data_IF_534511472205
#
_entry.id   IF_534511472205
#
_cell.length_a   1.000
_cell.length_b   1.000
_cell.length_c   1.000
_cell.angle_alpha   90.00
_cell.angle_beta   90.00
_cell.angle_gamma   90.00
#
_symmetry.space_group_name_H-M   'P 1'
#
loop_
_entity.id
_entity.type
_entity.pdbx_description
1 polymer ?
#
# COMPACT_ATOMS: atom_id res chain seq x y z
N UNK A 1 -29.55 -15.34 4.42
CA UNK A 1 -28.73 -16.07 6.23
C UNK A 1 -27.61 -15.40 5.81
N UNK A 2 -26.87 -15.34 6.36
CA UNK A 2 -25.60 -14.89 6.91
C UNK A 2 -24.89 -16.14 7.80
N UNK A 3 -24.48 -17.21 7.08
CA UNK A 3 -23.04 -18.28 7.64
C UNK A 3 -22.22 -17.52 8.24
N UNK A 4 -22.67 -17.23 9.49
CA UNK A 4 -21.07 -17.18 10.78
C UNK A 4 -20.15 -17.92 10.46
N UNK A 5 -18.96 -18.35 10.06
CA UNK A 5 -18.26 -19.46 10.74
C UNK A 5 -17.48 -18.63 11.53
N UNK A 6 -18.30 -19.12 12.87
CA UNK A 6 -17.26 -18.84 14.23
C UNK A 6 -16.37 -19.79 14.54
N UNK A 7 -14.95 -20.21 14.42
CA UNK A 7 -14.56 -20.94 14.81
C UNK A 7 -14.28 -21.23 16.60
N UNK A 8 -15.49 -21.64 16.98
CA UNK A 8 -15.51 -21.96 18.87
C UNK A 8 -14.52 -23.16 19.03
N UNK A 9 -13.17 -22.60 19.77
CA UNK A 9 -12.43 -23.09 20.20
C UNK A 9 -12.78 -23.52 21.91
N UNK A 10 -13.80 -24.33 22.18
CA UNK A 10 -13.84 -24.70 23.68
C UNK A 10 -13.06 -24.98 24.40
N UNK A 11 -12.75 -24.25 25.68
CA UNK A 11 -12.33 -24.45 26.83
C UNK A 11 -12.51 -25.80 27.74
N UNK A 12 -11.76 -26.34 27.70
CA UNK A 12 -12.16 -27.18 28.92
C UNK A 12 -10.52 -27.00 29.91
N UNK A 13 -11.17 -26.39 31.11
CA UNK A 13 -10.32 -25.94 32.49
C UNK A 13 -9.48 -27.81 32.85
N UNK A 14 -8.04 -27.56 32.52
CA UNK A 14 -7.66 -28.46 33.87
C UNK A 14 -6.32 -27.37 33.79
N UNK A 15 -6.23 -27.19 34.98
CA UNK A 15 -4.81 -26.92 35.50
C UNK A 15 -3.18 -27.40 35.16
N UNK A 16 -2.58 -26.86 34.15
CA UNK A 16 -1.55 -27.26 33.90
C UNK A 16 -0.81 -25.60 33.24
N UNK A 17 0.29 -25.43 33.23
CA UNK A 17 0.75 -24.30 32.29
C UNK A 17 0.44 -24.59 30.78
N UNK A 18 -0.35 -24.30 29.98
CA UNK A 18 -0.67 -23.63 28.67
C UNK A 18 0.86 -23.27 28.19
N UNK A 19 1.32 -23.59 27.24
CA UNK A 19 1.93 -22.21 26.73
C UNK A 19 1.09 -21.51 26.21
N UNK A 20 1.56 -20.43 26.13
CA UNK A 20 0.46 -19.24 25.85
C UNK A 20 0.64 -18.99 24.00
N UNK A 21 -0.09 -19.22 23.26
CA UNK A 21 -0.38 -18.88 21.73
C UNK A 21 -0.84 -17.75 21.55
N UNK A 22 -0.09 -17.18 20.56
CA UNK A 22 -0.31 -15.97 19.60
C UNK A 22 -1.33 -15.52 19.62
N UNK A 23 -2.11 -14.51 19.70
CA UNK A 23 -3.41 -14.00 19.60
C UNK A 23 -3.20 -13.31 18.38
N UNK A 24 -4.70 -13.28 17.67
CA UNK A 24 -4.55 -12.42 16.36
C UNK A 24 -5.86 -11.58 16.37
N UNK A 25 -5.73 -10.04 16.42
CA UNK A 25 -6.16 -9.57 16.06
C UNK A 25 -7.18 -8.79 14.78
N UNK A 26 -8.19 -8.49 14.70
CA UNK A 26 -8.84 -7.99 13.70
C UNK A 26 -9.21 -9.48 12.73
N UNK A 27 -10.04 -9.71 11.72
CA UNK A 27 -10.96 -10.10 10.79
C UNK A 27 -10.09 -10.27 9.37
N UNK A 28 -10.14 -11.16 8.79
CA UNK A 28 -9.32 -11.12 7.22
C UNK A 28 -10.67 -10.89 6.55
N UNK A 29 -10.63 -10.31 6.36
CA UNK A 29 -11.68 -9.90 4.85
C UNK A 29 -11.68 -11.12 3.81
N UNK A 30 -13.02 -11.67 4.09
CA UNK A 30 -13.01 -12.23 2.60
C UNK A 30 -13.67 -11.84 1.11
N UNK A 31 -12.99 -12.17 0.41
CA UNK A 31 -12.89 -11.13 -0.64
C UNK A 31 -13.74 -12.20 -1.69
N UNK A 32 -14.52 -12.47 -2.41
CA UNK A 32 -15.59 -13.60 -3.50
C UNK A 32 -15.44 -12.45 -4.62
N UNK A 33 -14.38 -13.53 -5.69
CA UNK A 33 -14.59 -12.88 -7.25
C UNK A 33 -15.76 -14.02 -7.36
N UNK A 34 -16.46 -13.54 -8.12
CA UNK A 34 -17.40 -14.73 -9.32
C UNK A 34 -17.72 -13.87 -10.46
N UNK A 35 -17.22 -14.89 -11.22
CA UNK A 35 -17.10 -14.92 -13.12
C UNK A 35 -17.50 -15.96 -13.88
N UNK A 36 -18.61 -15.71 -14.87
CA UNK A 36 -19.22 -16.26 -15.45
C UNK A 36 -19.40 -16.46 -17.22
N UNK A 37 -18.84 -17.85 -17.40
CA UNK A 37 -18.55 -18.23 -18.71
C UNK A 37 -19.33 -17.76 -20.19
N UNK A 38 -18.66 -17.14 -20.85
CA UNK A 38 -19.31 -16.37 -22.29
C UNK A 38 -19.26 -14.47 -21.86
N UNK A 39 -19.06 -14.64 -20.67
CA UNK A 39 -19.57 -13.08 -20.31
C UNK A 39 -18.45 -12.22 -19.81
N UNK A 40 -18.95 -10.95 -20.32
CA UNK A 40 -17.72 -9.54 -20.29
C UNK A 40 -17.76 -9.52 -18.32
N UNK A 41 -18.22 -10.29 -17.68
CA UNK A 41 -18.82 -9.84 -16.37
C UNK A 41 -18.12 -10.21 -15.54
N UNK A 42 -17.24 -10.00 -14.03
CA UNK A 42 -17.01 -10.47 -13.24
C UNK A 42 -17.44 -9.46 -11.80
N UNK A 43 -18.01 -10.15 -10.44
CA UNK A 43 -18.43 -9.74 -9.42
C UNK A 43 -17.35 -9.85 -8.42
N UNK A 44 -16.81 -8.88 -7.44
CA UNK A 44 -16.22 -8.77 -6.43
C UNK A 44 -17.56 -8.64 -5.11
N UNK A 45 -17.66 -9.24 -4.55
CA UNK A 45 -18.64 -9.16 -3.38
C UNK A 45 -19.90 -8.93 -3.38
N UNK A 46 -20.41 -9.51 -4.89
CA UNK A 46 -21.45 -8.70 -5.53
C UNK A 46 -21.60 -7.44 -6.23
N UNK A 47 -20.48 -6.83 -6.29
CA UNK A 47 -20.19 -5.81 -7.11
C UNK A 47 -19.70 -5.84 -8.18
N UNK A 48 -20.33 -5.42 -9.70
CA UNK A 48 -19.87 -5.62 -10.98
C UNK A 48 -18.94 -5.00 -11.64
N UNK A 49 -17.61 -5.41 -11.80
CA UNK A 49 -17.10 -5.59 -12.41
C UNK A 49 -16.67 -5.39 -13.92
N UNK A 50 -16.67 -4.85 -14.88
CA UNK A 50 -16.53 -4.72 -15.87
C UNK A 50 -15.43 -5.36 -16.78
N UNK A 51 -15.41 -6.43 -17.54
CA UNK A 51 -14.22 -7.31 -18.34
C UNK A 51 -13.77 -6.77 -19.40
N UNK A 52 -12.93 -6.11 -20.57
CA UNK A 52 -12.74 -6.21 -21.60
C UNK A 52 -12.68 -7.07 -22.23
N UNK A 53 -12.36 -8.53 -22.13
CA UNK A 53 -12.71 -9.57 -22.92
C UNK A 53 -14.15 -10.50 -21.94
N UNK A 54 -14.57 -11.45 -22.97
CA UNK A 54 -15.78 -12.53 -22.53
C UNK A 54 -14.50 -13.84 -21.87
N UNK A 55 -14.88 -14.37 -20.78
CA UNK A 55 -14.26 -15.76 -20.15
C UNK A 55 -14.41 -16.70 -21.10
N UNK A 56 -13.99 -17.66 -21.15
CA UNK A 56 -14.00 -18.58 -21.97
C UNK A 56 -13.43 -20.19 -21.44
N UNK A 57 -13.57 -21.08 -21.90
CA UNK A 57 -13.29 -22.47 -21.60
C UNK A 57 -12.21 -22.69 -22.50
N UNK A 58 -11.05 -22.81 -22.20
CA UNK A 58 -10.04 -24.21 -23.24
C UNK A 58 -9.33 -24.95 -22.58
N UNK A 59 -9.30 -25.98 -23.18
CA UNK A 59 -8.25 -26.82 -22.48
C UNK A 59 -9.35 -27.69 -21.55
N UNK A 60 -10.20 -27.37 -21.42
CA UNK A 60 -11.00 -27.66 -19.84
C UNK A 60 -10.72 -27.00 -18.24
N UNK A 61 -10.34 -25.65 -18.82
CA UNK A 61 -9.88 -24.74 -18.09
C UNK A 61 -10.99 -23.49 -18.22
N UNK A 62 -11.21 -22.70 -17.33
CA UNK A 62 -11.51 -21.75 -17.33
C UNK A 62 -11.09 -20.28 -17.16
N UNK A 63 -10.74 -19.55 -18.52
CA UNK A 63 -10.03 -18.69 -18.85
C UNK A 63 -9.99 -16.90 -18.45
N UNK A 64 -9.79 -16.78 -17.56
CA UNK A 64 -9.63 -15.44 -16.98
C UNK A 64 -9.00 -14.20 -17.67
N UNK A 65 -9.03 -13.14 -17.89
CA UNK A 65 -8.25 -12.16 -18.75
C UNK A 65 -7.33 -11.50 -17.13
N UNK A 66 -6.08 -11.50 -17.50
CA UNK A 66 -4.79 -11.20 -16.47
C UNK A 66 -4.86 -10.02 -15.68
N UNK A 67 -4.90 -8.84 -16.92
CA UNK A 67 -5.20 -7.79 -16.23
C UNK A 67 -6.72 -7.31 -15.56
N UNK A 68 -7.76 -7.55 -16.05
CA UNK A 68 -8.68 -7.35 -15.61
C UNK A 68 -9.08 -7.67 -14.35
N UNK A 69 -8.74 -8.77 -13.84
CA UNK A 69 -8.42 -9.73 -12.67
C UNK A 69 -7.91 -8.89 -11.70
N UNK A 70 -6.52 -8.93 -12.20
CA UNK A 70 -5.77 -8.10 -11.04
C UNK A 70 -6.10 -6.81 -10.98
N UNK A 71 -6.86 -5.91 -11.54
CA UNK A 71 -7.20 -4.64 -11.39
C UNK A 71 -8.19 -4.46 -10.48
N UNK A 72 -8.98 -5.31 -10.33
CA UNK A 72 -9.91 -5.85 -9.57
C UNK A 72 -9.69 -5.98 -7.71
N UNK A 73 -8.32 -6.84 -7.54
CA UNK A 73 -8.06 -7.14 -6.44
C UNK A 73 -7.19 -6.07 -5.56
N UNK A 74 -6.12 -5.30 -6.36
CA UNK A 74 -5.51 -4.24 -6.58
C UNK A 74 -5.67 -3.28 -7.33
N UNK A 75 -5.31 -1.87 -7.08
CA UNK A 75 -5.19 -1.28 -8.33
C UNK A 75 -4.21 -1.22 -9.28
N UNK A 76 -3.33 -2.27 -9.52
CA UNK A 76 -1.85 -2.46 -9.50
C UNK A 76 -1.58 -2.39 -11.19
N UNK A 77 -0.76 -1.99 -11.89
CA UNK A 77 -0.49 -1.60 -13.06
C UNK A 77 0.39 -2.66 -14.20
N UNK A 78 -0.50 -3.19 -14.65
CA UNK A 78 0.46 -4.35 -15.96
C UNK A 78 1.07 -3.72 -17.27
N UNK A 79 2.18 -3.99 -17.21
CA UNK A 79 2.91 -3.76 -18.50
C UNK A 79 3.03 -5.57 -19.24
N UNK A 80 2.51 -5.59 -20.48
CA UNK A 80 2.92 -6.35 -21.24
C UNK A 80 3.54 -5.57 -22.63
N UNK A 81 4.52 -6.80 -22.74
CA UNK A 81 5.23 -6.80 -24.01
C UNK A 81 4.77 -7.54 -25.05
N UNK A 82 4.94 -7.10 -25.96
CA UNK A 82 4.31 -7.92 -27.55
C UNK A 82 5.16 -9.21 -27.69
N UNK A 83 6.10 -8.74 -28.06
CA UNK A 83 7.76 -9.61 -28.91
C UNK A 83 7.74 -10.53 -28.40
N UNK A 84 8.10 -10.52 -26.58
CA UNK A 84 8.86 -11.56 -25.73
C UNK A 84 7.31 -12.39 -24.95
N UNK A 85 6.24 -11.76 -25.87
CA UNK A 85 4.94 -12.10 -24.74
C UNK A 85 5.06 -12.52 -23.43
N UNK A 86 5.74 -11.53 -22.49
CA UNK A 86 6.05 -11.14 -21.05
C UNK A 86 5.21 -10.40 -20.96
N UNK A 87 4.03 -10.42 -19.73
CA UNK A 87 3.33 -9.83 -18.91
C UNK A 87 3.84 -9.58 -17.17
N UNK A 88 4.13 -8.41 -16.86
CA UNK A 88 4.13 -8.60 -15.59
C UNK A 88 3.77 -7.56 -14.74
N UNK A 89 3.59 -7.66 -13.08
CA UNK A 89 2.70 -6.87 -12.55
C UNK A 89 3.41 -6.77 -11.50
N UNK A 90 2.41 -5.41 -10.48
CA UNK A 90 2.86 -5.82 -9.25
C UNK A 90 1.28 -5.71 -8.45
N UNK A 91 1.94 -6.65 -7.32
CA UNK A 91 0.42 -7.11 -6.36
C UNK A 91 1.20 -7.30 -5.16
N UNK A 92 0.37 -6.10 -4.38
CA UNK A 92 0.94 -6.18 -2.81
C UNK A 92 2.27 -5.77 -2.91
N UNK A 93 2.80 -5.29 -3.43
CA UNK A 93 4.47 -4.91 -3.72
C UNK A 93 5.36 -6.21 -4.21
N UNK A 94 4.17 -6.98 -4.49
CA UNK A 94 5.56 -8.36 -5.26
C UNK A 94 5.24 -8.10 -6.56
N UNK A 95 6.01 -8.77 -7.60
CA UNK A 95 6.51 -8.62 -9.02
C UNK A 95 5.57 -10.46 -8.88
N UNK A 96 4.71 -10.28 -10.05
CA UNK A 96 3.79 -11.20 -10.44
C UNK A 96 4.39 -11.46 -12.42
N UNK A 97 5.53 -12.46 -12.67
CA UNK A 97 5.59 -12.09 -13.97
C UNK A 97 5.10 -13.26 -15.01
N UNK A 98 4.42 -13.21 -16.01
CA UNK A 98 3.73 -14.23 -17.05
C UNK A 98 4.37 -14.56 -18.39
N UNK A 99 5.09 -15.51 -18.30
CA UNK A 99 5.59 -15.71 -19.65
C UNK A 99 4.42 -16.32 -20.51
N UNK A 100 4.39 -16.05 -21.54
CA UNK A 100 2.97 -16.67 -22.16
C UNK A 100 3.69 -18.09 -23.11
N UNK A 101 5.25 -16.96 -23.56
CA UNK A 101 5.48 -18.51 -24.63
C UNK A 101 6.30 -19.81 -24.32
N UNK A 102 6.96 -19.44 -22.74
CA UNK A 102 7.64 -20.79 -22.43
C UNK A 102 6.74 -20.96 -20.83
N UNK A 103 5.18 -20.83 -21.05
CA UNK A 103 4.17 -20.87 -20.03
C UNK A 103 4.54 -20.86 -18.71
N UNK A 104 5.21 -20.33 -18.28
CA UNK A 104 5.63 -19.75 -17.05
C UNK A 104 5.23 -18.50 -16.02
N UNK A 105 5.17 -18.71 -14.64
CA UNK A 105 4.88 -17.58 -13.91
C UNK A 105 5.70 -17.85 -12.68
N UNK A 106 5.98 -16.72 -12.59
CA UNK A 106 6.36 -16.29 -11.20
C UNK A 106 6.54 -15.20 -10.50
N UNK A 107 6.58 -15.00 -9.34
CA UNK A 107 6.48 -14.49 -8.08
C UNK A 107 7.94 -13.80 -7.22
N UNK A 108 8.28 -12.62 -7.45
CA UNK A 108 9.04 -12.08 -7.16
C UNK A 108 10.87 -12.82 -7.24
N UNK A 109 10.69 -13.08 -8.46
CA UNK A 109 11.43 -14.31 -10.17
C UNK A 109 11.66 -15.65 -9.72
N UNK A 110 10.68 -16.01 -8.27
CA UNK A 110 10.65 -17.51 -7.94
C UNK A 110 9.78 -18.20 -9.15
N UNK A 111 9.33 -19.09 -9.07
CA UNK A 111 8.62 -19.77 -10.05
C UNK A 111 7.87 -20.31 -9.31
N UNK A 112 6.44 -20.54 -9.89
CA UNK A 112 5.06 -21.26 -9.26
C UNK A 112 4.72 -22.23 -10.38
N UNK A 113 4.08 -23.31 -9.58
CA UNK A 113 3.81 -24.52 -10.22
C UNK A 113 2.32 -23.85 -11.29
N UNK A 114 2.15 -23.85 -12.20
CA UNK A 114 1.25 -23.38 -13.64
C UNK A 114 0.36 -24.93 -14.10
N UNK A 115 -0.92 -24.82 -14.27
CA UNK A 115 -1.42 -25.55 -14.43
C UNK A 115 -2.22 -25.39 -15.59
N UNK A 116 -2.67 -26.08 -16.90
CA UNK A 116 -3.06 -25.57 -17.77
C UNK A 116 -2.34 -24.27 -18.93
N UNK A 117 -2.36 -23.91 -19.83
CA UNK A 117 -1.80 -23.65 -20.76
C UNK A 117 -2.21 -21.69 -20.96
N UNK A 118 -1.29 -21.06 -20.69
CA UNK A 118 -1.79 -19.42 -20.80
C UNK A 118 -2.22 -18.82 -22.28
N UNK A 119 -2.82 -18.32 -22.35
CA UNK A 119 -3.46 -18.04 -23.68
C UNK A 119 -3.27 -16.41 -24.35
N UNK A 120 -3.36 -16.00 -25.62
CA UNK A 120 -3.57 -14.56 -26.09
C UNK A 120 -4.71 -14.76 -26.93
N UNK A 121 -5.58 -13.93 -26.60
CA UNK A 121 -7.00 -13.83 -27.71
C UNK A 121 -6.95 -11.78 -27.54
N UNK A 122 -7.68 -11.73 -28.34
CA UNK A 122 -7.80 -10.47 -29.26
C UNK A 122 -7.47 -9.57 -28.75
N UNK A 123 -5.50 -9.60 -28.61
CA UNK A 123 -4.43 -9.12 -28.11
C UNK A 123 -4.45 -8.73 -26.33
N UNK A 124 -4.96 -9.81 -25.48
CA UNK A 124 -5.71 -9.76 -24.66
C UNK A 124 -4.93 -10.95 -23.63
N UNK A 125 -4.26 -11.23 -22.51
CA UNK A 125 -3.82 -12.01 -21.78
C UNK A 125 -5.00 -12.59 -20.89
N UNK A 126 -5.06 -14.09 -21.04
CA UNK A 126 -5.59 -15.09 -20.14
C UNK A 126 -4.53 -16.09 -19.89
N UNK A 127 -5.38 -16.26 -18.43
CA UNK A 127 -4.45 -17.31 -17.43
C UNK A 127 -5.66 -17.70 -16.93
N UNK A 128 -5.58 -19.30 -16.99
CA UNK A 128 -6.38 -20.20 -16.37
C UNK A 128 -6.75 -20.43 -14.86
N UNK A 129 -7.28 -19.96 -14.36
CA UNK A 129 -8.10 -19.87 -13.22
C UNK A 129 -7.75 -20.66 -11.62
N UNK A 130 -6.80 -21.74 -12.42
CA UNK A 130 -6.00 -22.75 -11.00
C UNK A 130 -5.04 -22.17 -10.96
N UNK A 131 -4.29 -21.50 -12.04
CA UNK A 131 -3.43 -20.14 -11.28
C UNK A 131 -3.18 -19.77 -10.50
N UNK A 132 -4.18 -18.79 -10.15
CA UNK A 132 -4.70 -17.77 -9.38
C UNK A 132 -4.12 -18.49 -7.95
N UNK A 133 -4.66 -19.27 -7.53
CA UNK A 133 -4.02 -19.70 -6.31
C UNK A 133 -2.87 -18.99 -6.02
N UNK A 134 -1.93 -19.98 -6.74
CA UNK A 134 -0.72 -19.83 -6.33
C UNK A 134 -0.11 -18.23 -6.44
N UNK A 135 -0.95 -17.67 -7.97
CA UNK A 135 -0.03 -16.10 -7.82
C UNK A 135 -0.50 -15.25 -6.47
N UNK A 136 -1.77 -15.72 -5.86
CA UNK A 136 -2.11 -14.92 -4.84
C UNK A 136 -1.27 -15.48 -3.92
N UNK A 137 -1.47 -16.64 -3.04
CA UNK A 137 -0.56 -16.96 -2.40
C UNK A 137 0.68 -16.49 -2.48
N UNK A 138 1.66 -16.83 -3.28
CA UNK A 138 2.97 -15.94 -3.59
C UNK A 138 2.76 -14.26 -3.34
N UNK A 139 1.76 -13.70 -3.17
CA UNK A 139 1.69 -12.45 -3.07
C UNK A 139 1.23 -12.15 -1.87
N UNK A 140 1.10 -13.01 -0.78
CA UNK A 140 0.57 -13.00 0.65
C UNK A 140 -1.10 -12.81 0.59
N UNK A 141 -1.65 -13.15 -0.06
CA UNK A 141 -3.32 -13.74 -0.14
C UNK A 141 -3.39 -15.14 0.46
N UNK A 142 -4.33 -15.28 1.36
CA UNK A 142 -4.39 -17.09 1.40
C UNK A 142 -5.81 -17.79 0.57
N UNK A 143 -5.77 -18.12 0.25
CA UNK A 143 -6.33 -18.90 -1.16
C UNK A 143 -6.36 -20.82 -0.79
N UNK A 144 -6.85 -21.04 -0.25
CA UNK A 144 -7.38 -22.61 -0.31
C UNK A 144 -7.82 -23.49 -1.72
N UNK A 145 -7.31 -24.88 -1.63
CA UNK A 145 -7.60 -25.44 -3.25
C UNK A 145 -9.41 -25.43 -2.93
N UNK A 146 -10.01 -25.31 -2.28
CA UNK A 146 -11.73 -25.48 -2.05
C UNK A 146 -12.42 -24.17 -1.95
N UNK A 147 -11.28 -23.22 -2.41
CA UNK A 147 -11.69 -21.99 -2.57
C UNK A 147 -11.77 -21.20 -3.86
N UNK A 148 -11.72 -22.23 -4.70
CA UNK A 148 -11.66 -22.48 -6.33
C UNK A 148 -12.90 -23.27 -6.47
N UNK A 149 -13.68 -22.62 -7.05
CA UNK A 149 -15.08 -23.30 -7.07
C UNK A 149 -14.98 -23.51 -8.78
N UNK A 150 -15.77 -24.51 -9.34
CA UNK A 150 -16.32 -24.31 -10.59
C UNK A 150 -17.78 -25.18 -10.45
N UNK A 151 -18.91 -24.30 -10.97
CA UNK A 151 -20.17 -24.47 -11.22
C UNK A 151 -19.99 -24.61 -12.63
N UNK A 152 -20.25 -26.24 -12.96
CA UNK A 152 -20.60 -26.68 -14.48
C UNK A 152 -21.74 -26.26 -14.79
N UNK A 153 -23.26 -26.31 -13.55
CA UNK A 153 -24.77 -26.05 -14.53
C UNK A 153 -24.69 -24.76 -14.81
N UNK A 154 -24.11 -23.75 -14.16
CA UNK A 154 -24.13 -22.26 -14.15
C UNK A 154 -23.53 -21.82 -15.07
N UNK A 155 -22.17 -22.80 -15.24
CA UNK A 155 -20.89 -22.43 -16.10
C UNK A 155 -20.03 -20.93 -15.08
N UNK A 156 -20.25 -20.90 -13.89
CA UNK A 156 -19.24 -20.03 -12.89
C UNK A 156 -18.12 -20.17 -12.72
N UNK A 157 -17.37 -19.49 -11.99
CA UNK A 157 -16.18 -19.46 -11.71
C UNK A 157 -15.94 -19.25 -10.69
N UNK A 158 -15.81 -19.25 -9.42
CA UNK A 158 -15.60 -18.54 -8.28
C UNK A 158 -14.15 -19.11 -7.35
N UNK A 159 -13.54 -17.50 -7.12
CA UNK A 159 -11.99 -17.24 -6.10
C UNK A 159 -12.56 -17.11 -4.72
N UNK A 160 -12.64 -17.60 -3.76
CA UNK A 160 -12.68 -17.06 -2.89
C UNK A 160 -11.35 -16.57 -1.98
N UNK A 161 -10.86 -15.43 -1.35
CA UNK A 161 -9.39 -15.17 -0.97
C UNK A 161 -9.63 -14.86 0.17
N UNK A 162 -8.74 -14.84 1.36
CA UNK A 162 -8.84 -13.91 2.76
C UNK A 162 -7.83 -13.11 2.38
N UNK A 163 -8.18 -11.49 2.59
CA UNK A 163 -7.10 -10.78 2.86
C UNK A 163 -7.32 -10.38 4.82
N UNK A 164 -5.88 -11.01 4.46
CA UNK A 164 -5.31 -10.64 5.97
C UNK A 164 -4.31 -9.89 6.72
N UNK A 165 -4.21 -8.06 5.42
CA UNK A 165 -3.49 -7.23 5.77
C UNK A 165 -4.35 -6.87 6.77
N UNK A 166 -5.44 -6.55 7.07
CA UNK A 166 -6.04 -6.02 8.59
C UNK A 166 -5.96 -7.25 9.84
N UNK A 167 -5.18 -8.31 9.91
CA UNK A 167 -4.80 -9.43 11.16
C UNK A 167 -3.52 -8.94 11.69
N UNK A 168 -3.62 -8.33 13.18
CA UNK A 168 -2.48 -8.15 13.81
C UNK A 168 -2.60 -9.65 14.15
N UNK A 169 -1.35 -9.89 14.30
CA UNK A 169 -0.81 -11.15 15.08
C UNK A 169 -0.34 -10.46 16.79
N UNK A 170 -0.64 -11.11 17.84
CA UNK A 170 -0.34 -10.56 18.41
C UNK A 170 0.89 -11.68 19.38
N UNK A 171 2.27 -11.24 19.85
CA UNK A 171 3.25 -11.94 20.04
C UNK A 171 2.77 -12.90 21.52
N UNK A 172 3.05 -14.35 22.22
CA UNK A 172 2.43 -15.06 22.76
C UNK A 172 3.13 -14.75 24.24
N UNK A 173 3.94 -13.62 23.99
CA UNK A 173 4.68 -12.90 25.55
C UNK A 173 4.39 -11.67 25.41
N UNK A 174 2.91 -11.10 24.81
CA UNK A 174 2.38 -9.76 24.99
C UNK A 174 1.36 -9.75 26.46
N UNK A 175 1.87 -8.60 27.26
CA UNK A 175 1.50 -8.55 28.64
C UNK A 175 0.02 -8.82 28.49
N UNK A 176 -0.75 -9.91 29.27
CA UNK A 176 -2.27 -10.05 29.40
C UNK A 176 -2.52 -9.90 30.67
N UNK A 177 -3.80 -9.17 30.48
CA UNK A 177 -4.64 -8.57 31.43
C UNK A 177 -5.16 -9.61 32.26
N UNK A 178 -5.04 -9.69 33.07
CA UNK A 178 -5.27 -10.60 34.77
C UNK A 178 -6.73 -9.95 35.51
N UNK A 179 -7.84 -10.04 34.88
CA UNK A 179 -8.61 -9.46 35.64
C UNK A 179 -10.21 -9.98 35.73
N UNK A 180 -11.07 -10.46 36.56
CA UNK A 180 -12.14 -11.14 36.40
C UNK A 180 -12.97 -10.05 35.94
N UNK A 181 -13.78 -10.57 34.77
CA UNK A 181 -15.30 -10.22 34.40
C UNK A 181 -15.11 -9.63 33.54
N UNK A 182 -14.00 -9.36 32.34
CA UNK A 182 -14.64 -9.21 30.64
C UNK A 182 -13.94 -10.11 29.33
N UNK A 183 -14.82 -10.72 29.09
CA UNK A 183 -14.26 -11.64 28.27
C UNK A 183 -13.72 -10.42 26.79
N UNK A 184 -12.69 -9.82 26.60
CA UNK A 184 -11.97 -9.55 25.43
C UNK A 184 -11.53 -10.38 24.30
N UNK A 185 -13.18 -10.09 23.41
CA UNK A 185 -13.30 -10.60 22.33
C UNK A 185 -13.60 -9.58 20.90
N UNK A 186 -11.87 -8.91 21.17
CA UNK A 186 -11.68 -8.01 20.22
C UNK A 186 -12.78 -7.54 18.76
N UNK A 187 -13.23 -8.76 18.46
CA UNK A 187 -14.48 -9.05 17.15
C UNK A 187 -16.19 -8.28 18.29
N UNK A 188 -16.57 -7.17 17.90
CA UNK A 188 -17.64 -6.41 18.60
C UNK A 188 -17.87 -5.72 19.84
N UNK A 189 -17.10 -5.95 20.92
CA UNK A 189 -18.33 -4.94 22.01
C UNK A 189 -17.25 -3.34 21.44
N UNK A 190 -16.57 -3.08 20.79
CA UNK A 190 -15.91 -1.90 20.42
C UNK A 190 -16.73 -1.50 19.29
N UNK A 191 -17.23 -2.08 18.40
CA UNK A 191 -18.08 -1.89 17.46
C UNK A 191 -19.54 -1.31 17.66
N UNK A 192 -20.02 -1.41 18.90
CA UNK A 192 -21.39 -0.94 19.39
C UNK A 192 -21.03 0.09 20.45
N UNK A 193 -19.59 0.38 20.69
CA UNK A 193 -19.77 1.34 21.79
C UNK A 193 -19.45 2.64 20.82
N UNK A 194 -18.53 2.35 19.64
CA UNK A 194 -18.20 3.45 18.94
C UNK A 194 -18.89 3.41 17.48
N UNK A 195 -19.22 4.67 16.53
CA UNK A 195 -19.69 4.72 15.35
C UNK A 195 -18.72 4.44 14.20
N UNK A 196 -17.19 4.39 14.47
CA UNK A 196 -16.34 4.27 13.40
C UNK A 196 -15.05 3.96 14.37
N UNK A 197 -14.03 2.78 13.93
CA UNK A 197 -13.48 2.81 14.33
C UNK A 197 -12.06 2.16 13.26
N UNK A 198 -10.85 3.31 13.22
CA UNK A 198 -9.44 2.70 12.45
C UNK A 198 -8.32 2.66 12.96
N UNK A 199 -7.73 1.43 12.66
CA UNK A 199 -6.19 1.14 12.72
C UNK A 199 -5.42 2.37 12.25
N UNK A 200 -4.31 2.73 13.21
CA UNK A 200 -3.53 3.32 12.78
C UNK A 200 -2.00 3.18 12.65
N UNK A 201 -2.08 2.23 13.15
CA UNK A 201 -0.75 1.01 13.06
C UNK A 201 -0.29 0.89 14.47
N UNK A 202 1.10 -0.04 14.10
CA UNK A 202 1.67 0.02 15.55
C UNK A 202 0.42 -0.46 16.86
N UNK A 203 -0.78 -1.52 16.78
CA UNK A 203 -1.63 -1.66 17.78
C UNK A 203 -2.40 -0.80 17.96
N UNK A 204 -2.74 0.68 17.31
CA UNK A 204 -3.47 1.46 17.60
C UNK A 204 -4.48 2.09 16.98
N UNK A 205 -5.44 2.71 17.44
CA UNK A 205 -6.96 2.54 16.71
C UNK A 205 -7.00 4.01 17.26
N UNK A 206 -7.82 5.00 16.53
CA UNK A 206 -8.94 5.83 16.52
C UNK A 206 -9.97 5.68 16.72
N UNK A 207 -11.04 5.58 17.75
CA UNK A 207 -12.20 5.61 17.60
C UNK A 207 -13.38 6.33 17.58
N UNK A 208 -14.31 6.68 16.82
CA UNK A 208 -15.06 7.96 17.05
C UNK A 208 -16.48 7.46 17.49
N UNK A 209 -17.13 8.57 17.92
CA UNK A 209 -18.39 8.80 18.13
C UNK A 209 -19.19 9.63 17.17
N UNK A 210 -20.26 9.30 16.80
CA UNK A 210 -21.32 10.14 15.72
C UNK A 210 -22.50 10.28 16.89
N UNK A 211 -22.94 12.11 17.01
CA UNK A 211 -24.45 12.14 17.10
C UNK A 211 -24.79 13.34 16.29
N UNK A 212 -26.07 12.69 15.68
CA UNK A 212 -27.01 13.21 14.66
C UNK A 212 -26.04 13.76 13.35
N UNK A 213 -25.28 12.69 13.05
CA UNK A 213 -24.49 12.96 11.75
C UNK A 213 -23.28 13.58 11.81
N UNK A 214 -23.03 13.71 12.88
CA UNK A 214 -21.34 14.26 13.12
C UNK A 214 -20.28 13.68 14.56
N UNK A 215 -19.19 14.14 13.81
CA UNK A 215 -18.60 13.34 15.40
C UNK A 215 -18.42 14.30 16.17
N UNK A 216 -18.42 13.43 17.53
CA UNK A 216 -18.97 13.95 18.70
C UNK A 216 -17.06 14.02 19.61
N UNK A 217 -16.99 12.95 19.73
CA UNK A 217 -15.62 12.43 20.24
C UNK A 217 -14.75 11.47 19.37
N UNK A 218 -13.33 11.12 19.69
CA UNK A 218 -12.37 10.94 19.66
C UNK A 218 -12.20 10.04 20.68
N UNK A 219 -11.55 9.19 20.11
CA UNK A 219 -10.59 8.07 21.52
C UNK A 219 -9.10 7.51 20.59
N UNK A 220 -8.56 7.54 21.74
CA UNK A 220 -7.28 6.96 21.13
C UNK A 220 -7.28 5.73 21.77
N UNK A 221 -7.24 4.54 21.09
CA UNK A 221 -7.41 2.82 21.82
C UNK A 221 -5.97 2.20 21.43
N UNK A 222 -5.30 1.86 22.55
CA UNK A 222 -4.81 0.76 22.44
C UNK A 222 -5.16 -0.92 21.63
N UNK A 223 -4.06 -1.51 22.02
CA UNK A 223 -4.17 -3.13 20.97
C UNK A 223 -5.05 -3.73 22.03
N UNK A 224 -5.46 -3.45 23.29
CA UNK A 224 -6.31 -4.24 23.53
C UNK A 224 -7.51 -3.80 23.73
N UNK A 225 -7.72 -2.42 23.12
CA UNK A 225 -9.25 -1.51 23.34
C UNK A 225 -8.98 -0.97 24.38
N UNK A 226 -8.05 -0.76 25.35
CA UNK A 226 -7.94 0.53 26.45
C UNK A 226 -7.63 1.70 25.80
N UNK A 227 -8.88 2.79 26.06
CA UNK A 227 -8.96 4.25 25.82
C UNK A 227 -7.41 5.02 26.35
N UNK A 228 -6.72 4.83 25.75
CA UNK A 228 -5.45 6.02 25.90
C UNK A 228 -5.83 6.92 26.12
N UNK A 229 -6.19 7.86 25.18
CA UNK A 229 -6.73 9.34 25.13
C UNK A 229 -8.75 9.76 24.84
N UNK A 230 -9.25 10.10 25.37
CA UNK A 230 -10.56 10.67 25.37
C UNK A 230 -10.73 12.35 24.93
N UNK A 231 -11.17 12.47 23.87
CA UNK A 231 -11.70 13.99 23.53
C UNK A 231 -12.89 14.03 23.64
N UNK A 232 -13.88 14.43 24.23
CA UNK A 232 -14.99 14.39 24.26
C UNK A 232 -14.87 15.99 24.82
N UNK A 233 -15.44 16.46 23.80
CA UNK A 233 -16.13 17.84 24.05
C UNK A 233 -14.40 19.39 24.28
N UNK A 234 -13.86 18.73 23.46
CA UNK A 234 -12.23 19.46 23.76
C UNK A 234 -12.25 20.67 22.30
N UNK A 235 -13.36 20.63 21.41
CA UNK A 235 -13.32 21.41 20.51
C UNK A 235 -12.34 20.60 19.10
N UNK A 236 -12.32 19.37 19.95
CA UNK A 236 -11.82 19.24 18.28
C UNK A 236 -12.37 18.92 17.18
N UNK A 237 -11.90 19.11 15.85
CA UNK A 237 -12.50 18.96 14.79
C UNK A 237 -11.95 17.51 13.96
N UNK A 238 -10.31 17.45 14.11
CA UNK A 238 -10.39 16.01 13.81
C UNK A 238 -8.96 15.51 14.57
N UNK A 239 -8.61 14.21 14.26
CA UNK A 239 -7.71 13.14 15.06
C UNK A 239 -7.64 11.95 13.89
N UNK A 240 -6.30 12.39 13.86
CA UNK A 240 -5.79 11.44 12.75
C UNK A 240 -4.35 11.04 13.02
N UNK A 241 -3.57 9.73 12.29
CA UNK A 241 -2.21 9.55 12.57
C UNK A 241 -1.28 10.44 11.71
N UNK A 242 -0.41 10.95 12.47
CA UNK A 242 0.99 11.71 11.79
C UNK A 242 1.91 11.15 11.16
N UNK A 243 2.05 9.54 11.65
CA UNK A 243 3.33 8.30 11.52
C UNK A 243 4.11 8.43 12.76
N UNK A 244 5.06 7.38 12.68
CA UNK A 244 6.04 7.41 13.95
C UNK A 244 5.53 7.44 14.92
N UNK A 245 4.15 6.91 15.78
CA UNK A 245 3.51 7.05 16.98
C UNK A 245 3.60 8.66 17.03
N UNK A 246 3.22 9.66 16.24
CA UNK A 246 2.17 10.84 16.82
C UNK A 246 0.75 11.00 15.93
N UNK A 247 -0.06 11.45 16.29
CA UNK A 247 -0.98 12.01 15.81
C UNK A 247 -1.17 13.47 15.85
N UNK A 248 -1.78 13.85 14.73
CA UNK A 248 -2.38 15.17 14.93
C UNK A 248 -3.81 15.66 14.97
N UNK A 249 -4.02 16.85 15.42
CA UNK A 249 -5.28 17.31 16.00
C UNK A 249 -5.49 18.42 15.05
N UNK A 250 -6.32 18.58 14.69
CA UNK A 250 -7.45 19.90 14.47
C UNK A 250 -8.45 20.16 15.38
N UNK A 251 -7.99 21.52 15.88
CA UNK A 251 -9.07 22.17 16.54
C UNK A 251 -9.97 23.17 15.92
N UNK A 252 -11.45 23.19 16.46
CA UNK A 252 -12.30 24.18 15.58
C UNK A 252 -11.98 25.90 15.69
N UNK A 253 -11.21 26.41 16.54
CA UNK A 253 -10.60 27.46 16.52
C UNK A 253 -9.38 27.45 15.23
N UNK A 254 -9.16 26.42 14.29
CA UNK A 254 -8.50 26.34 13.09
C UNK A 254 -6.81 26.23 13.41
N UNK A 255 -6.79 25.58 15.51
CA UNK A 255 -5.33 25.61 15.39
C UNK A 255 -4.94 23.90 14.72
N UNK A 256 -3.60 23.98 14.93
CA UNK A 256 -3.45 22.34 14.68
C UNK A 256 -2.11 22.32 16.02
N UNK A 257 -2.03 20.68 16.44
CA UNK A 257 -1.63 20.56 17.30
C UNK A 257 -0.67 19.03 16.88
N UNK A 258 0.69 18.80 17.32
CA UNK A 258 1.42 17.03 17.03
C UNK A 258 1.33 16.56 18.79
N UNK A 259 0.75 15.13 18.67
CA UNK A 259 0.94 15.10 19.68
C UNK A 259 1.28 13.48 20.16
N UNK A 260 1.80 13.19 21.24
CA UNK A 260 1.83 11.85 21.17
C UNK A 260 1.26 10.46 21.36
N UNK A 261 1.20 8.87 21.47
CA UNK A 261 0.32 8.05 21.84
C UNK A 261 -0.41 8.25 23.37
N UNK A 262 0.79 9.04 24.14
CA UNK A 262 -0.10 8.79 25.15
C UNK A 262 -0.72 10.71 25.69
N UNK A 263 -0.71 11.00 24.82
CA UNK A 263 -1.68 12.68 24.94
C UNK A 263 -0.83 13.70 24.68
N UNK A 264 0.62 13.79 25.24
CA UNK A 264 1.53 14.84 25.76
C UNK A 264 1.70 15.74 24.05
N UNK A 265 0.85 16.87 24.25
CA UNK A 265 1.53 17.59 23.26
C UNK A 265 3.11 18.04 23.35
N UNK A 266 3.12 17.66 21.42
CA UNK A 266 4.89 18.16 21.17
C UNK A 266 4.85 19.55 21.00
N UNK A 267 3.84 19.97 20.29
CA UNK A 267 3.78 21.89 19.96
C UNK A 267 2.02 22.06 19.37
N UNK A 268 1.65 22.63 19.85
CA UNK A 268 0.39 23.45 18.86
C UNK A 268 0.77 25.11 18.20
N UNK A 269 -0.08 24.81 16.69
CA UNK A 269 0.07 26.56 15.79
C UNK A 269 -1.35 26.73 15.53
N UNK A 270 -1.72 28.00 14.82
CA UNK A 270 -2.13 28.18 14.44
C UNK A 270 -1.54 28.46 12.65
N UNK A 271 -0.24 28.46 12.82
CA UNK A 271 0.14 29.04 11.18
C UNK A 271 0.19 28.32 10.20
N UNK A 272 0.31 26.45 10.93
CA UNK A 272 0.58 25.50 10.23
C UNK A 272 -0.85 24.40 9.88
N UNK A 273 -0.79 23.86 8.95
CA UNK A 273 -1.71 22.49 9.11
C UNK A 273 -0.35 21.33 9.20
N UNK A 274 -0.75 20.47 9.74
CA UNK A 274 -0.20 18.79 9.96
C UNK A 274 -0.26 17.89 8.87
N UNK A 275 0.52 17.32 8.47
CA UNK A 275 -0.07 16.73 7.72
C UNK A 275 0.79 15.03 7.81
N UNK A 276 2.12 14.85 8.38
CA UNK A 276 2.82 13.18 8.49
C UNK A 276 4.10 13.68 9.51
N UNK A 277 4.38 12.70 10.01
CA UNK A 277 6.09 12.77 10.33
C UNK A 277 6.38 11.52 9.99
N UNK A 278 7.79 11.71 9.40
CA UNK A 278 8.97 10.73 9.17
C UNK A 278 10.06 10.94 9.24
N UNK A 279 10.91 10.75 9.50
CA UNK A 279 12.41 10.48 10.31
C UNK A 279 12.63 11.45 11.42
N UNK A 280 11.79 11.71 11.78
CA UNK A 280 11.35 12.54 12.87
C UNK A 280 11.26 14.51 12.48
N UNK A 281 10.77 14.30 11.25
CA UNK A 281 10.41 15.73 10.61
C UNK A 281 8.73 15.61 10.42
N UNK A 282 8.33 16.84 10.81
CA UNK A 282 6.76 17.29 10.88
C UNK A 282 6.64 17.88 9.30
N UNK A 283 6.01 17.43 8.43
CA UNK A 283 5.32 17.87 7.13
C UNK A 283 4.11 18.89 7.42
N UNK A 284 4.58 20.31 7.13
CA UNK A 284 3.12 21.08 7.56
C UNK A 284 3.23 21.84 5.91
N UNK A 285 2.17 22.73 6.03
CA UNK A 285 1.73 23.73 5.52
C UNK A 285 1.31 24.94 6.18
N UNK A 286 2.01 26.38 5.44
CA UNK A 286 1.50 27.54 6.06
C UNK A 286 0.10 27.61 5.01
N UNK A 287 -0.32 28.83 4.66
CA UNK A 287 -1.59 28.89 3.65
C UNK A 287 -0.98 28.75 2.22
N UNK A 288 -0.03 28.55 1.56
CA UNK A 288 0.67 28.69 0.04
C UNK A 288 2.02 28.10 0.18
N UNK A 289 2.59 27.72 0.62
CA UNK A 289 3.89 26.44 1.19
C UNK A 289 3.67 25.46 1.85
N UNK A 290 4.90 24.87 1.79
CA UNK A 290 5.39 23.50 2.28
C UNK A 290 6.49 23.50 3.07
N UNK A 291 6.62 22.63 4.00
CA UNK A 291 7.51 22.86 4.57
C UNK A 291 7.96 21.89 5.67
N UNK A 292 8.84 22.09 6.11
CA UNK A 292 9.12 20.60 7.65
C UNK A 292 9.28 21.78 8.82
N UNK A 293 8.62 21.29 10.04
CA UNK A 293 8.91 21.52 11.14
C UNK A 293 9.73 19.94 11.67
N UNK A 294 10.26 20.48 13.04
CA UNK A 294 11.41 19.73 14.01
C UNK A 294 10.33 19.16 15.17
N UNK A 295 9.96 18.12 15.41
CA UNK A 295 9.19 17.40 17.05
C UNK A 295 8.34 18.96 17.96
N UNK A 296 8.99 19.68 18.08
CA UNK A 296 9.12 20.82 18.62
C UNK A 296 8.17 22.04 18.14
N UNK A 297 8.15 21.91 16.74
CA UNK A 297 7.37 22.52 16.15
C UNK A 297 8.78 23.94 15.70
N UNK A 298 9.56 23.87 15.42
CA UNK A 298 10.74 24.87 14.91
C UNK A 298 10.60 25.04 13.63
N UNK A 299 10.95 25.56 12.85
CA UNK A 299 10.97 25.80 11.07
C UNK A 299 12.39 24.82 10.92
N UNK A 300 12.43 23.88 9.79
CA UNK A 300 13.75 23.30 9.44
C UNK A 300 13.46 23.84 8.15
N UNK A 301 12.80 24.32 7.27
CA UNK A 301 13.03 24.20 6.00
C UNK A 301 12.06 26.01 6.04
N UNK A 302 12.69 26.83 5.28
CA UNK A 302 12.12 27.90 4.86
C UNK A 302 11.08 27.60 4.03
N UNK A 303 9.60 28.12 3.98
CA UNK A 303 8.78 27.58 3.11
C UNK A 303 8.41 28.78 1.92
N UNK A 304 9.40 27.81 0.83
CA UNK A 304 9.61 28.23 -0.60
C UNK A 304 8.72 27.05 -1.53
N UNK A 305 8.95 25.71 -0.75
CA UNK A 305 7.98 24.67 -1.75
C UNK A 305 6.55 24.82 -2.00
N UNK A 306 6.16 24.81 -3.10
CA UNK A 306 4.75 24.08 -3.12
C UNK A 306 4.30 23.03 -3.18
N UNK A 307 5.60 22.24 -3.00
CA UNK A 307 4.70 20.69 -2.49
C UNK A 307 6.15 19.78 -1.71
N UNK A 308 6.18 19.22 -0.78
CA UNK A 308 7.16 18.34 -0.29
C UNK A 308 6.94 16.99 0.10
N UNK A 309 7.38 16.26 -0.10
CA UNK A 309 7.41 14.78 0.44
C UNK A 309 7.81 14.22 1.71
N UNK A 310 7.43 13.35 2.14
CA UNK A 310 8.39 12.63 3.62
C UNK A 310 9.46 12.50 3.08
N UNK A 311 10.65 12.31 4.16
CA UNK A 311 11.62 11.70 4.08
C UNK A 311 11.43 10.20 4.22
N UNK A 312 12.54 10.37 2.90
CA UNK A 312 13.31 8.62 2.90
C UNK A 312 14.60 8.88 2.74
N UNK A 313 15.50 8.03 3.57
CA UNK A 313 16.82 8.09 3.93
C UNK A 313 17.47 8.84 4.30
N UNK A 314 16.93 9.93 4.79
CA UNK A 314 17.86 10.96 5.29
C UNK A 314 17.02 12.31 4.05
N UNK A 315 16.60 12.23 3.45
CA UNK A 315 16.24 13.30 1.75
C UNK A 315 14.81 13.13 1.84
N UNK A 316 14.21 14.61 1.63
CA UNK A 316 12.87 15.04 1.23
C UNK A 316 13.19 15.27 -0.16
N UNK A 317 11.97 14.59 -0.97
CA UNK A 317 11.84 15.22 -2.42
C UNK A 317 10.88 16.73 -2.37
N UNK A 318 11.16 17.84 -2.94
CA UNK A 318 10.91 19.12 -2.99
C UNK A 318 10.21 19.74 -4.30
N UNK A 319 9.14 20.25 -4.24
CA UNK A 319 8.89 20.62 -6.02
C UNK A 319 8.94 22.33 -5.45
N UNK A 320 9.18 22.86 -6.89
CA UNK A 320 8.18 24.25 -7.34
C UNK A 320 7.82 24.29 -8.21
N UNK A 321 6.84 24.98 -8.30
CA UNK A 321 5.54 25.12 -9.92
C UNK A 321 6.06 26.35 -10.67
N UNK A 322 7.17 26.49 -11.62
CA UNK A 322 7.26 27.43 -12.74
C UNK A 322 6.30 27.51 -13.48
N UNK A 323 5.86 28.83 -14.51
CA UNK A 323 4.99 29.17 -15.34
C UNK A 323 5.33 28.63 -16.56
N UNK A 324 5.03 28.22 -17.32
CA UNK A 324 5.31 27.60 -18.74
C UNK A 324 4.10 27.39 -19.13
N UNK A 325 4.25 28.67 -20.38
CA UNK A 325 2.93 28.89 -21.44
C UNK A 325 1.62 28.20 -20.46
N UNK A 326 1.64 29.42 -19.56
CA UNK A 326 -0.07 29.75 -18.74
C UNK A 326 0.09 28.20 -17.86
N UNK A 327 0.85 27.53 -17.81
CA UNK A 327 0.49 26.33 -17.00
C UNK A 327 1.28 25.93 -15.89
N UNK A 328 1.03 25.81 -14.47
CA UNK A 328 1.81 25.64 -13.51
C UNK A 328 2.78 24.14 -13.88
N UNK A 329 4.17 24.08 -14.20
CA UNK A 329 4.52 22.91 -14.16
C UNK A 329 5.72 22.72 -13.00
N UNK A 330 5.67 21.34 -12.29
CA UNK A 330 6.46 21.37 -11.19
C UNK A 330 7.68 21.31 -11.80
N UNK A 331 8.52 21.59 -10.72
CA UNK A 331 10.47 21.00 -11.04
C UNK A 331 11.16 20.47 -9.23
N UNK A 332 11.31 19.16 -9.58
CA UNK A 332 11.52 18.23 -8.45
C UNK A 332 13.00 18.61 -8.22
N UNK A 333 13.28 18.54 -6.94
CA UNK A 333 14.55 18.44 -5.97
C UNK A 333 14.63 17.97 -4.52
N UNK A 334 15.92 18.30 -4.18
CA UNK A 334 15.84 17.55 -2.44
C UNK A 334 16.20 18.43 -1.78
N UNK A 335 16.19 18.03 -0.60
CA UNK A 335 16.61 18.59 0.58
C UNK A 335 17.12 17.64 1.52
N UNK A 336 18.60 17.82 2.35
CA UNK A 336 18.58 16.95 3.66
C UNK A 336 17.75 17.20 5.19
N UNK A 337 18.05 16.35 5.91
CA UNK A 337 17.47 16.08 7.41
C UNK A 337 17.74 17.83 7.90
N UNK A 338 18.59 18.48 7.66
CA UNK A 338 18.93 19.61 8.29
C UNK A 338 18.05 21.10 7.42
N UNK A 339 17.24 20.61 5.98
CA UNK A 339 16.51 21.49 5.28
C UNK A 339 17.44 22.20 4.29
N UNK A 340 18.65 22.16 4.27
CA UNK A 340 19.77 22.57 3.09
C UNK A 340 19.29 21.68 1.77
N UNK A 341 18.73 22.45 0.94
CA UNK A 341 18.85 22.43 -0.29
C UNK A 341 20.17 21.78 -1.18
N UNK A 342 20.36 20.25 -1.50
CA UNK A 342 21.10 19.57 -2.01
C UNK A 342 21.02 19.72 -3.72
N UNK A 343 19.84 19.27 -3.74
CA UNK A 343 19.13 19.58 -5.49
C UNK A 343 18.79 20.38 -5.62
N UNK A 344 18.69 21.42 -6.09
CA UNK A 344 18.16 22.69 -6.52
C UNK A 344 17.03 21.95 -7.81
N UNK A 345 15.39 22.46 -7.19
CA UNK A 345 14.48 21.73 -8.17
C UNK A 345 14.38 22.43 -9.69
N UNK A 346 14.67 21.25 -10.77
CA UNK A 346 15.60 21.26 -12.14
C UNK A 346 14.50 20.46 -12.59
N UNK A 347 14.35 18.81 -11.82
CA UNK A 347 14.27 17.62 -13.16
C UNK A 347 12.85 17.62 -13.35
N UNK A 348 12.28 17.20 -14.59
CA UNK A 348 10.81 17.00 -14.84
C UNK A 348 9.93 15.96 -13.88
N UNK A 349 10.68 15.30 -13.07
CA UNK A 349 10.12 14.31 -12.52
C UNK A 349 11.50 13.54 -11.55
N UNK A 350 10.80 12.96 -10.44
CA UNK A 350 11.93 11.77 -9.19
C UNK A 350 10.79 11.31 -8.46
N UNK A 351 12.14 10.26 -7.75
CA UNK A 351 11.45 9.52 -7.18
C UNK A 351 12.03 9.98 -5.65
N UNK A 352 11.64 9.21 -4.57
CA UNK A 352 12.25 8.77 -3.00
C UNK A 352 13.49 8.26 -3.31
N UNK A 353 14.75 8.84 -2.19
CA UNK A 353 15.43 7.78 -2.29
C UNK A 353 15.14 6.56 -1.39
N UNK A 354 15.85 5.76 -2.29
CA UNK A 354 16.09 3.73 -1.94
C UNK A 354 17.51 3.74 -2.19
N UNK A 355 17.87 2.88 -1.54
CA UNK A 355 19.41 2.17 -1.52
C UNK A 355 20.02 3.31 -1.46
N UNK A 356 20.53 3.99 -0.81
CA UNK A 356 21.10 5.39 -1.55
C UNK A 356 21.31 6.44 -2.92
N UNK A 357 20.32 6.16 -3.47
CA UNK A 357 20.10 6.96 -4.91
C UNK A 357 18.64 7.32 -5.34
N UNK A 358 17.93 8.09 -6.25
CA UNK A 358 16.87 8.51 -6.24
C UNK A 358 17.11 8.66 -7.79
N UNK A 359 15.71 8.18 -8.66
CA UNK A 359 15.42 7.81 -10.03
C UNK A 359 15.31 9.21 -10.35
N UNK A 360 15.69 10.02 -11.45
CA UNK A 360 15.31 11.47 -11.81
C UNK A 360 15.29 11.67 -13.21
N UNK A 361 14.26 12.38 -13.69
CA UNK A 361 14.20 12.62 -14.87
C UNK A 361 14.49 14.01 -15.75
N UNK A 362 15.51 14.21 -16.54
CA UNK A 362 15.68 15.29 -17.14
C UNK A 362 15.04 15.08 -18.78
N UNK A 363 15.48 15.89 -20.04
CA UNK A 363 14.79 15.97 -21.12
C UNK A 363 15.58 14.78 -21.63
N UNK A 364 16.83 14.39 -21.31
CA UNK A 364 16.95 13.22 -21.95
C UNK A 364 16.66 11.93 -21.59
N UNK A 365 15.71 11.67 -20.33
CA UNK A 365 14.76 10.71 -20.14
C UNK A 365 15.51 10.16 -18.28
N UNK A 366 15.27 9.64 -18.03
CA UNK A 366 15.67 9.22 -16.59
C UNK A 366 17.15 8.50 -16.22
N UNK A 367 17.62 9.06 -15.44
CA UNK A 367 18.87 9.10 -14.80
C UNK A 367 19.26 9.10 -12.72
N UNK A 368 20.23 8.43 -12.42
CA UNK A 368 19.88 8.12 -11.01
C UNK A 368 20.99 9.09 -10.55
N UNK A 369 20.95 9.94 -8.91
CA UNK A 369 21.85 10.56 -8.25
C UNK A 369 21.82 10.04 -7.25
N UNK A 370 23.30 9.92 -6.82
CA UNK A 370 22.95 9.77 -5.25
C UNK A 370 23.07 11.36 -4.24
N UNK A 371 22.98 10.59 -2.72
CA UNK A 371 22.45 11.88 -1.70
C UNK A 371 23.48 13.34 -1.78
N UNK A 372 24.38 12.81 -2.49
CA UNK A 372 25.33 14.53 -2.58
C UNK A 372 24.27 15.52 -4.00
N UNK A 373 23.36 15.02 -4.58
CA UNK A 373 23.16 15.04 -6.07
C UNK A 373 24.25 15.13 -7.12
N UNK A 374 25.00 14.10 -7.10
CA UNK A 374 25.84 13.71 -8.06
C UNK A 374 25.35 12.28 -8.97
N UNK A 375 25.26 12.65 -10.17
CA UNK A 375 24.60 11.54 -11.20
C UNK A 375 25.46 10.07 -11.07
N UNK A 376 24.89 9.19 -10.79
CA UNK A 376 25.33 8.06 -10.69
C UNK A 376 24.99 7.43 -12.12
N UNK A 377 23.92 7.54 -13.10
CA UNK A 377 23.69 6.76 -14.15
C UNK A 377 23.19 8.03 -14.76
N UNK A 378 23.96 8.82 -15.62
CA UNK A 378 23.66 9.49 -16.78
C UNK A 378 21.82 9.25 -17.23
N UNK A 379 20.94 10.53 -17.29
CA UNK A 379 19.97 10.44 -17.64
C UNK A 379 19.54 9.64 -19.62
N UNK A 380 18.99 8.53 -19.46
CA UNK A 380 19.20 8.10 -20.87
C UNK A 380 17.91 7.00 -20.96
N UNK A 381 17.35 6.62 -19.95
CA UNK A 381 16.33 5.42 -19.98
C UNK A 381 14.82 6.28 -20.08
N UNK A 382 14.23 5.88 -20.71
CA UNK A 382 12.93 6.25 -20.91
C UNK A 382 12.04 6.04 -19.70
N UNK A 383 12.26 5.08 -18.72
CA UNK A 383 11.90 5.09 -17.18
C UNK A 383 12.94 4.61 -16.41
N UNK A 384 12.86 4.31 -15.13
CA UNK A 384 13.79 4.62 -14.06
C UNK A 384 12.77 3.89 -12.96
N UNK A 385 12.71 2.93 -11.94
CA UNK A 385 12.22 2.30 -11.06
C UNK A 385 13.47 2.37 -9.70
N UNK A 386 13.03 2.33 -8.31
CA UNK A 386 13.64 2.58 -7.35
C UNK A 386 14.86 1.13 -7.30
N UNK A 387 15.61 1.71 -6.31
CA UNK A 387 16.82 0.88 -6.24
C UNK A 387 16.01 0.10 -5.21
N UNK A 388 15.96 -1.54 -4.94
CA UNK A 388 15.64 -2.61 -4.26
C UNK A 388 16.99 -4.07 -3.93
N UNK A 389 17.12 -3.76 -2.99
CA UNK A 389 18.60 -4.92 -2.31
C UNK A 389 20.16 -4.47 -3.81
N UNK A 390 20.08 -3.45 -4.24
CA UNK A 390 21.16 -3.31 -5.13
C UNK A 390 20.69 -2.67 -6.48
N UNK A 391 19.42 -3.27 -6.69
CA UNK A 391 19.38 -3.46 -8.10
C UNK A 391 17.85 -2.56 -8.47
N UNK A 392 17.87 -1.94 -9.74
CA UNK A 392 16.17 -1.33 -10.58
C UNK A 392 16.12 -1.84 -12.11
N UNK A 393 14.42 -1.89 -11.48
CA UNK A 393 14.49 -1.94 -12.94
C UNK A 393 14.37 -0.65 -14.33
N UNK A 394 14.92 -0.26 -15.34
CA UNK A 394 14.97 0.38 -16.02
C UNK A 394 14.62 -0.32 -17.57
N UNK A 395 14.26 1.20 -18.22
CA UNK A 395 13.56 0.37 -19.74
C UNK A 395 14.27 1.89 -20.59
N UNK A 396 14.82 1.15 -21.61
CA UNK A 396 15.24 1.79 -22.32
C UNK A 396 14.85 2.82 -24.18
N UNK A 397 15.09 3.20 -24.36
CA UNK A 397 14.20 4.39 -25.20
C UNK A 397 13.71 3.61 -26.64
N UNK A 398 14.41 2.14 -26.58
CA UNK A 398 14.20 1.40 -27.87
C UNK A 398 13.26 0.18 -27.09
N UNK A 399 12.51 0.64 -25.57
CA UNK A 399 11.79 0.25 -24.89
C UNK A 399 12.06 -1.33 -24.36
N UNK A 400 13.49 -1.54 -24.30
CA UNK A 400 14.35 -2.92 -23.74
C UNK A 400 14.27 -2.30 -22.34
N UNK A 401 13.53 -3.55 -21.36
CA UNK A 401 13.73 -3.34 -19.67
C UNK A 401 14.89 -4.24 -19.45
N UNK A 402 15.25 -4.31 -18.22
CA UNK A 402 16.62 -4.69 -17.60
C UNK A 402 16.25 -4.11 -16.25
N UNK A 403 17.23 -5.40 -15.57
CA UNK A 403 17.37 -5.06 -14.31
C UNK A 403 19.02 -4.78 -13.88
N UNK A 404 18.86 -3.41 -13.41
CA UNK A 404 20.47 -3.01 -13.59
C UNK A 404 21.17 -3.18 -12.09
N UNK A 405 22.57 -2.78 -11.83
CA UNK A 405 23.04 -2.77 -10.49
C UNK A 405 23.40 -1.36 -10.91
N UNK A 406 23.91 -0.61 -9.37
CA UNK A 406 23.87 0.58 -9.05
C UNK A 406 25.13 1.08 -10.38
N UNK A 407 26.02 0.14 -10.58
CA UNK A 407 26.87 0.33 -12.04
C UNK A 407 26.31 0.83 -13.28
N UNK A 408 24.81 0.49 -13.39
CA UNK A 408 24.72 0.10 -14.81
C UNK A 408 24.52 -0.74 -15.43
N UNK A 409 24.97 -1.63 -14.77
CA UNK A 409 25.51 -3.05 -15.48
C UNK A 409 24.41 -3.88 -15.52
N UNK A 410 23.99 -4.18 -16.71
CA UNK A 410 22.82 -5.05 -17.15
C UNK A 410 23.16 -6.07 -16.43
N UNK A 411 22.06 -6.43 -15.08
CA UNK A 411 22.04 -7.94 -14.40
C UNK A 411 21.33 -8.79 -15.58
N UNK A 412 20.05 -8.27 -15.68
CA UNK A 412 19.36 -9.60 -16.12
C UNK A 412 18.12 -8.56 -17.27
N UNK A 413 18.22 -9.61 -18.58
CA UNK A 413 17.46 -8.75 -19.68
C UNK A 413 15.68 -9.53 -18.86
N UNK A 414 14.82 -8.50 -18.53
CA UNK A 414 13.14 -8.72 -18.47
C UNK A 414 12.57 -8.35 -19.59
N UNK A 415 12.33 -7.50 -20.57
CA UNK A 415 11.68 -7.42 -21.80
C UNK A 415 11.95 -6.66 -22.48
N UNK A 416 11.70 -6.83 -24.11
CA UNK A 416 11.90 -5.75 -25.37
C UNK A 416 10.62 -5.29 -25.03
N UNK A 417 10.54 -3.78 -24.98
CA UNK A 417 9.45 -2.77 -24.95
C UNK A 417 8.40 -2.70 -26.23
N UNK A 418 7.27 -2.27 -26.91
CA UNK A 418 7.15 -1.74 -27.75
C UNK A 418 7.76 -0.64 -28.52
#
# INVERSE_FOLDING_TARGET
MKKKVCLAMSLLMLAGTVPAQAETIGEAEQITFTAKVGTKELYRNRSRIPLDAAIYIKDGYAMLPLRAFLTSIDNGTMHWEKETKLAWMMLRGNTVACDIEKNSITVNGEPIEVSGRMDIRDGRIFVPLRNWKNILNGCGYTVADTDIIWDAAEKTATVQLLDDSKVIEIPADAPRMTGEGRKASYTMPLSSEYDEIKNIGDGYFIAMKEERGRIKSYYLLDSKGERLLSYEKDGIEYLGNAGEGYLRVRYENGETALIDRNGKEQFRTAEYSIYQVSEGHVRVSNRDKMGFLDLQGNEITPFLYDTVWIFSEGMAEVAIYEETGGKPVPRYGFIDRDGNEVVSPKYKESRDFHDGVAAVQTADGWGYIDKTGKEMLTPQYAWAGDFTDGKAFVTEKNGKTWLIDKSGKKVQFITEGL
#
